data_IF_116690643168
#
_entry.id   IF_116690643168
#
_cell.length_a   1.000
_cell.length_b   1.000
_cell.length_c   1.000
_cell.angle_alpha   90.00
_cell.angle_beta   90.00
_cell.angle_gamma   90.00
#
_symmetry.space_group_name_H-M   'P 1'
#
loop_
_entity.id
_entity.type
_entity.pdbx_description
1 polymer ?
#
# COMPACT_ATOMS: atom_id res chain seq x y z
N UNK A 1 22.25 -16.98 5.93
CA UNK A 1 23.39 -16.67 5.18
C UNK A 1 23.29 -15.90 4.43
N UNK A 2 24.58 -15.40 3.31
CA UNK A 2 24.88 -14.89 2.09
C UNK A 2 25.21 -16.11 0.91
N UNK A 3 24.53 -16.01 -0.25
CA UNK A 3 24.85 -16.65 -1.34
C UNK A 3 25.02 -15.99 -2.67
N UNK A 4 25.94 -16.08 -3.16
CA UNK A 4 26.38 -15.51 -4.37
C UNK A 4 26.13 -16.78 -5.58
N UNK A 5 25.07 -16.84 -6.49
CA UNK A 5 25.19 -17.20 -7.36
C UNK A 5 25.44 -16.87 -9.43
N UNK A 6 25.05 -17.91 -10.37
CA UNK A 6 24.92 -17.30 -11.01
C UNK A 6 23.73 -16.19 -11.44
N UNK A 7 22.62 -16.92 -11.28
CA UNK A 7 21.34 -16.34 -11.09
C UNK A 7 21.20 -15.08 -10.32
N UNK A 8 22.03 -14.69 -9.39
CA UNK A 8 22.14 -13.50 -8.70
C UNK A 8 22.60 -13.80 -6.58
N UNK A 9 21.84 -12.92 -6.21
CA UNK A 9 22.24 -12.34 -4.79
C UNK A 9 21.18 -13.39 -3.63
N UNK A 10 21.34 -14.11 -3.10
CA UNK A 10 20.22 -15.06 -1.40
C UNK A 10 20.69 -14.79 -0.46
N UNK A 11 19.70 -14.22 0.49
CA UNK A 11 19.47 -14.03 1.58
C UNK A 11 18.85 -15.07 2.32
N UNK A 12 19.36 -15.50 3.39
CA UNK A 12 18.10 -15.98 4.53
C UNK A 12 18.94 -15.90 6.52
N UNK A 13 17.34 -15.46 6.61
CA UNK A 13 18.00 -15.17 8.40
C UNK A 13 17.35 -16.57 9.20
N UNK A 14 17.50 -16.75 9.93
CA UNK A 14 16.87 -18.01 10.96
C UNK A 14 15.19 -17.54 11.27
N UNK A 15 14.32 -18.24 11.53
CA UNK A 15 12.89 -17.92 11.93
C UNK A 15 12.80 -17.15 13.10
N UNK A 16 13.57 -16.65 14.22
CA UNK A 16 14.13 -15.28 15.37
C UNK A 16 14.33 -14.36 14.91
N UNK A 17 15.09 -14.54 13.84
CA UNK A 17 15.79 -12.89 13.09
C UNK A 17 15.22 -12.05 12.35
N UNK A 18 15.68 -11.65 11.66
CA UNK A 18 15.14 -10.30 10.71
C UNK A 18 16.55 -9.92 9.46
N UNK A 19 15.54 -9.59 8.34
CA UNK A 19 16.60 -9.02 7.33
C UNK A 19 16.38 -7.61 7.27
N UNK A 20 17.41 -6.55 7.66
CA UNK A 20 16.90 -4.95 7.27
C UNK A 20 17.82 -4.58 6.44
N UNK A 21 17.29 -3.89 5.72
CA UNK A 21 17.91 -2.85 4.64
C UNK A 21 17.79 -1.48 5.22
N UNK A 22 18.78 -0.49 5.31
CA UNK A 22 18.23 0.39 5.89
C UNK A 22 19.30 1.84 5.24
N UNK A 23 18.83 3.11 5.06
CA UNK A 23 19.65 4.52 4.95
C UNK A 23 18.83 5.41 5.20
N UNK A 24 19.77 5.94 5.91
CA UNK A 24 19.13 6.67 6.43
C UNK A 24 17.69 6.81 7.74
N UNK A 25 16.34 7.57 7.55
CA UNK A 25 15.20 7.30 7.97
C UNK A 25 13.93 6.38 7.11
N UNK A 26 14.70 5.71 6.40
CA UNK A 26 13.99 4.51 5.41
C UNK A 26 14.54 3.10 5.54
N UNK A 27 13.90 1.78 5.56
CA UNK A 27 14.07 0.81 5.66
C UNK A 27 13.00 -0.02 4.97
N UNK A 28 13.48 -1.16 4.45
CA UNK A 28 12.78 -2.55 4.70
C UNK A 28 13.10 -3.32 5.48
N UNK A 29 12.03 -3.96 6.02
CA UNK A 29 12.30 -5.29 7.04
C UNK A 29 11.53 -6.50 6.90
N UNK A 30 12.05 -7.73 6.58
CA UNK A 30 11.56 -8.94 6.42
C UNK A 30 11.43 -9.80 7.91
N UNK A 31 10.31 -10.46 8.51
CA UNK A 31 10.51 -10.38 9.76
C UNK A 31 10.57 -12.32 10.01
N UNK A 32 10.53 -12.63 10.83
CA UNK A 32 10.87 -14.68 10.76
C UNK A 32 9.26 -15.18 10.60
N UNK A 33 8.36 -13.99 11.12
CA UNK A 33 6.67 -14.20 10.95
C UNK A 33 5.97 -14.24 9.73
N UNK A 34 7.31 -13.64 8.49
CA UNK A 34 6.40 -13.54 7.21
C UNK A 34 6.26 -12.26 6.94
N UNK A 35 6.30 -10.95 8.31
CA UNK A 35 5.92 -9.86 8.20
C UNK A 35 6.94 -8.75 7.27
N UNK A 36 6.33 -8.20 5.89
CA UNK A 36 7.19 -7.56 5.36
C UNK A 36 6.50 -6.19 6.06
N UNK A 37 7.55 -4.77 6.38
CA UNK A 37 7.79 -3.55 6.73
C UNK A 37 8.50 -2.47 5.80
N UNK A 38 7.47 -1.70 4.98
CA UNK A 38 8.07 -0.22 4.30
C UNK A 38 8.28 0.48 5.57
N UNK A 39 9.39 1.20 5.77
CA UNK A 39 8.60 2.66 6.00
C UNK A 39 9.95 3.82 5.62
N UNK A 40 9.34 5.04 5.45
CA UNK A 40 10.47 6.54 5.12
C UNK A 40 9.25 7.50 5.28
N UNK A 41 10.03 8.33 4.53
CA UNK A 41 9.39 9.96 5.18
C UNK A 41 8.66 9.65 3.93
N UNK A 42 8.44 9.47 2.31
CA UNK A 42 7.96 9.28 1.35
C UNK A 42 8.19 7.79 0.89
N UNK A 43 6.70 7.46 0.75
CA UNK A 43 6.64 5.91 -0.23
C UNK A 43 6.17 6.46 -1.61
N UNK A 44 6.82 6.09 -2.68
CA UNK A 44 6.11 6.50 -4.21
C UNK A 44 5.81 5.21 -5.14
N UNK A 45 5.02 4.17 -4.52
CA UNK A 45 5.07 2.93 -5.89
C UNK A 45 4.25 3.33 -7.02
N UNK A 46 4.71 3.03 -7.73
CA UNK A 46 4.08 2.83 -9.73
C UNK A 46 4.14 1.62 -10.06
N UNK A 47 3.45 1.67 -11.01
CA UNK A 47 3.34 0.50 -12.39
C UNK A 47 3.04 1.09 -13.63
N UNK A 48 3.70 0.46 -14.71
CA UNK A 48 3.02 0.73 -15.70
C UNK A 48 2.12 0.38 -16.67
N UNK A 49 2.01 -0.80 -16.43
CA UNK A 49 0.63 -1.67 -16.50
C UNK A 49 -0.59 -1.47 -15.60
N UNK A 50 0.46 -2.45 -14.43
CA UNK A 50 -0.66 -2.36 -13.52
C UNK A 50 -0.51 -2.66 -11.86
N UNK A 51 -0.77 -1.96 -10.91
CA UNK A 51 -0.51 -2.36 -9.38
C UNK A 51 -1.91 -2.66 -8.93
N UNK A 52 -1.67 -3.87 -8.35
CA UNK A 52 -2.84 -4.71 -7.76
C UNK A 52 -2.67 -4.78 -5.79
N UNK A 53 -3.39 -5.01 -5.40
CA UNK A 53 -3.20 -5.07 -3.88
C UNK A 53 -4.57 -5.84 -3.41
N UNK A 54 -4.22 -6.88 -3.41
CA UNK A 54 -5.18 -8.00 -2.12
C UNK A 54 -4.82 -8.43 -0.94
N UNK A 55 -5.85 -8.57 -0.12
CA UNK A 55 -5.48 -9.27 1.05
C UNK A 55 -6.84 -9.70 1.93
N UNK A 56 -6.60 -10.10 2.93
CA UNK A 56 -8.36 -10.50 3.94
C UNK A 56 -8.79 -9.52 4.23
N UNK A 57 -8.04 -8.33 4.69
CA UNK A 57 -8.44 -6.75 4.93
C UNK A 57 -7.38 -5.67 4.20
N UNK A 58 -7.61 -4.74 3.51
CA UNK A 58 -6.66 -3.33 3.08
C UNK A 58 -7.38 -2.68 3.99
N UNK A 59 -6.44 -1.89 4.50
CA UNK A 59 -6.91 -0.44 5.35
C UNK A 59 -5.59 0.72 4.97
N UNK A 60 -5.78 1.71 4.63
CA UNK A 60 -5.55 3.09 4.53
C UNK A 60 -5.72 4.05 5.45
N UNK A 61 -4.89 4.55 5.93
CA UNK A 61 -4.97 5.37 7.50
C UNK A 61 -4.25 6.95 6.71
N UNK A 62 -4.63 7.50 6.05
CA UNK A 62 -4.15 8.92 6.02
C UNK A 62 -3.87 9.77 7.33
N UNK A 63 -3.70 10.99 8.23
CA UNK A 63 -3.39 11.89 9.16
C UNK A 63 -4.51 12.95 8.25
N UNK A 64 -4.41 13.37 7.29
CA UNK A 64 -4.81 14.44 6.41
C UNK A 64 -5.82 14.43 5.56
N UNK A 65 -5.23 13.04 4.81
CA UNK A 65 -6.46 12.98 3.60
C UNK A 65 -6.19 11.47 2.88
N UNK A 66 -7.29 10.48 2.21
CA UNK A 66 -6.86 9.67 1.60
C UNK A 66 -7.34 9.93 0.01
N UNK A 67 -6.60 9.70 -0.79
CA UNK A 67 -6.79 10.28 -2.54
C UNK A 67 -6.70 8.90 -3.05
N UNK A 68 -8.03 8.86 -4.05
CA UNK A 68 -7.75 8.09 -5.13
C UNK A 68 -8.12 9.22 -6.58
N UNK A 69 -7.38 9.01 -7.38
CA UNK A 69 -7.81 9.91 -8.65
C UNK A 69 -7.33 8.85 -10.13
N UNK A 70 -8.59 8.71 -10.53
CA UNK A 70 -8.63 8.07 -11.96
C UNK A 70 -8.69 8.76 -13.33
N UNK A 71 -7.56 9.91 -13.42
CA UNK A 71 -7.82 10.75 -14.48
C UNK A 71 -9.37 11.57 -14.75
N UNK A 72 -10.22 11.44 -14.21
CA UNK A 72 -11.69 11.74 -14.15
C UNK A 72 -12.71 11.70 -13.23
N UNK A 73 -12.29 10.60 -12.10
CA UNK A 73 -13.29 10.00 -11.39
C UNK A 73 -12.39 10.17 -10.00
N UNK A 74 -12.48 11.33 -8.95
CA UNK A 74 -11.97 11.12 -7.54
C UNK A 74 -12.44 10.46 -6.78
N UNK A 75 -11.89 10.02 -5.32
CA UNK A 75 -12.49 9.59 -4.23
C UNK A 75 -11.71 10.19 -3.07
N UNK A 76 -11.77 11.35 -2.34
CA UNK A 76 -11.55 12.40 -1.72
C UNK A 76 -11.88 12.07 0.23
N UNK A 77 -11.08 11.30 1.07
CA UNK A 77 -11.26 11.00 2.18
C UNK A 77 -10.74 12.07 3.27
N UNK A 78 -11.42 12.93 3.90
CA UNK A 78 -11.10 13.59 4.70
C UNK A 78 -11.52 13.54 5.59
N UNK A 79 -10.69 14.18 6.99
CA UNK A 79 -11.45 14.21 8.63
C UNK A 79 -12.86 14.91 8.54
N UNK A 80 -12.79 15.55 7.66
CA UNK A 80 -14.18 16.91 7.48
C UNK A 80 -15.24 16.17 6.98
N UNK A 81 -15.38 14.54 5.88
CA UNK A 81 -16.19 14.12 5.08
C UNK A 81 -15.25 13.15 3.83
N UNK A 82 -16.30 12.57 3.02
CA UNK A 82 -16.08 12.03 2.19
C UNK A 82 -16.77 12.75 0.94
N UNK A 83 -15.82 12.66 -0.06
CA UNK A 83 -16.41 13.40 -1.31
C UNK A 83 -16.31 12.64 -2.77
N UNK A 84 -16.60 12.29 -3.40
CA UNK A 84 -16.88 10.91 -4.60
C UNK A 84 -17.11 11.88 -5.45
N UNK A 85 -16.45 11.95 -6.69
CA UNK A 85 -16.45 12.83 -7.52
C UNK A 85 -16.30 11.96 -9.32
N UNK A 86 -17.06 12.31 -9.96
CA UNK A 86 -16.74 11.85 -11.48
C UNK A 86 -17.17 12.94 -12.40
N UNK A 87 -16.73 12.66 -13.58
CA UNK A 87 -16.68 13.50 -14.97
C UNK A 87 -17.77 13.04 -16.07
N UNK A 88 -18.10 12.15 -15.58
CA UNK A 88 -19.20 11.35 -16.17
C UNK A 88 -20.12 11.03 -14.86
N UNK A 89 -21.17 9.31 -15.30
CA UNK A 89 -22.04 9.18 -14.10
C UNK A 89 -21.50 8.43 -13.32
N UNK A 90 -21.51 8.82 -12.04
CA UNK A 90 -21.76 8.17 -10.25
C UNK A 90 -22.66 7.38 -10.55
N UNK A 91 -22.23 5.74 -10.28
CA UNK A 91 -23.27 4.62 -10.46
C UNK A 91 -22.93 3.92 -8.53
N UNK A 92 -23.65 3.84 -7.72
CA UNK A 92 -23.73 3.45 -6.58
C UNK A 92 -24.71 2.42 -6.64
N UNK A 93 -24.34 0.76 -6.16
CA UNK A 93 -25.37 -0.16 -6.04
C UNK A 93 -25.19 -0.55 -4.56
N UNK A 94 -26.48 -1.30 -4.29
CA UNK A 94 -26.47 -1.44 -3.12
C UNK A 94 -27.63 -2.63 -2.88
N UNK A 95 -27.84 -3.43 -2.26
CA UNK A 95 -29.30 -4.05 -1.78
C UNK A 95 -29.85 -3.55 -0.95
N UNK A 96 -29.75 -2.32 -0.62
CA UNK A 96 -30.03 -1.27 0.48
C UNK A 96 -29.03 0.12 0.66
N UNK A 97 -30.02 1.36 0.36
CA UNK A 97 -28.28 2.30 0.20
C UNK A 97 -29.51 3.23 1.79
N UNK A 98 -28.63 3.23 2.92
CA UNK A 98 -29.35 4.23 3.78
C UNK A 98 -28.10 5.26 3.78
N UNK A 99 -29.25 6.75 3.44
CA UNK A 99 -28.70 8.35 3.22
C UNK A 99 -29.35 8.89 4.29
N UNK A 100 -28.16 9.67 5.70
CA UNK A 100 -28.79 10.66 6.55
C UNK A 100 -28.55 11.70 6.23
#
# INVERSE_FOLDING_TARGET
FIALGEDGIEMESQSKGKIVIKVGKASLELDGKGTITLKGTDIKLSASKELSLQGQKVSLKGKTAALVDGGGSKADLKPSGAKIQSSGITEIKGSMLKLN
#
